data_IF_932565994294
#
_entry.id   IF_932565994294
#
_cell.length_a   1.000
_cell.length_b   1.000
_cell.length_c   1.000
_cell.angle_alpha   90.00
_cell.angle_beta   90.00
_cell.angle_gamma   90.00
#
_symmetry.space_group_name_H-M   'P 1'
#
loop_
_entity.id
_entity.type
_entity.pdbx_description
1 polymer ?
#
# COMPACT_ATOMS: atom_id res chain seq x y z
N UNK A 1 -14.90 14.73 -7.34
CA UNK A 1 -16.13 14.45 -7.01
C UNK A 1 -17.15 16.11 -6.89
N UNK A 2 -16.69 16.84 -6.21
CA UNK A 2 -17.51 18.16 -5.78
C UNK A 2 -17.34 19.47 -7.07
N UNK A 3 -17.61 20.28 -7.02
CA UNK A 3 -17.61 21.14 -8.79
C UNK A 3 -16.60 22.06 -7.78
N UNK A 4 -15.82 22.44 -7.80
CA UNK A 4 -14.62 23.76 -7.31
C UNK A 4 -13.81 23.11 -6.15
N UNK A 5 -14.13 22.29 -5.62
CA UNK A 5 -13.23 21.54 -4.74
C UNK A 5 -12.40 20.68 -5.30
N UNK A 6 -10.61 21.10 -5.11
CA UNK A 6 -10.29 20.33 -5.21
C UNK A 6 -8.78 19.63 -4.26
N UNK A 7 -8.08 18.90 -4.82
CA UNK A 7 -7.13 18.22 -3.55
C UNK A 7 -5.97 18.98 -4.07
N UNK A 8 -4.93 18.69 -2.77
CA UNK A 8 -3.89 19.35 -2.77
C UNK A 8 -3.40 17.80 -3.36
N UNK A 9 -1.94 18.77 -4.02
CA UNK A 9 -1.16 17.27 -4.96
C UNK A 9 -0.54 17.16 -3.91
N UNK A 10 0.23 15.62 -3.76
CA UNK A 10 0.58 14.90 -3.10
C UNK A 10 2.49 16.09 -2.81
N UNK A 11 2.92 15.63 -1.93
CA UNK A 11 4.23 17.19 -1.66
C UNK A 11 4.13 18.18 -2.11
N UNK A 12 2.85 18.55 -1.70
CA UNK A 12 2.47 20.45 -1.41
C UNK A 12 1.58 20.35 -0.53
N UNK A 13 1.94 21.67 -0.49
CA UNK A 13 1.33 22.46 0.41
C UNK A 13 0.81 23.80 -0.11
N UNK A 14 -0.12 24.23 0.55
CA UNK A 14 -1.21 25.78 0.26
C UNK A 14 -0.97 26.75 0.94
N UNK A 15 -0.52 27.65 0.38
CA UNK A 15 -1.04 29.38 1.22
C UNK A 15 -2.18 30.14 0.67
N UNK A 16 -2.40 30.24 1.49
CA UNK A 16 -3.78 31.41 1.37
C UNK A 16 -3.51 32.43 1.81
N UNK A 17 -3.21 33.64 1.77
CA UNK A 17 -2.96 34.74 2.00
C UNK A 17 -4.70 35.52 1.50
N UNK A 18 -4.79 37.22 2.14
CA UNK A 18 -6.53 37.93 1.68
C UNK A 18 -6.08 37.97 0.61
N UNK A 19 -4.99 38.10 -0.55
CA UNK A 19 -5.25 38.46 -2.11
C UNK A 19 -4.25 37.46 -2.61
N UNK A 20 -3.73 36.44 -2.18
CA UNK A 20 -3.09 35.39 -2.82
C UNK A 20 -3.28 33.74 -2.72
N UNK A 21 -3.46 32.94 -3.67
CA UNK A 21 -3.22 31.41 -2.94
C UNK A 21 -1.80 30.96 -3.93
N UNK A 22 -1.04 30.29 -3.12
CA UNK A 22 0.30 29.66 -3.77
C UNK A 22 0.29 28.48 -3.22
N UNK A 23 0.66 27.58 -4.23
CA UNK A 23 0.72 26.20 -3.56
C UNK A 23 2.51 25.85 -4.00
N UNK A 24 2.83 24.93 -3.36
CA UNK A 24 4.32 24.97 -3.08
C UNK A 24 4.89 23.00 -2.68
N UNK A 25 5.47 23.10 -3.93
CA UNK A 25 5.69 21.79 -3.48
C UNK A 25 7.25 21.60 -2.69
N UNK A 26 7.01 20.94 -1.07
CA UNK A 26 7.84 20.48 -0.26
C UNK A 26 8.82 19.74 -0.56
N UNK A 27 8.24 18.16 -1.23
CA UNK A 27 8.46 16.70 -1.33
C UNK A 27 8.36 16.24 -2.48
N UNK A 28 9.23 15.64 -2.89
CA UNK A 28 9.07 14.75 -4.31
C UNK A 28 10.04 13.25 -4.13
N UNK A 29 9.71 12.55 -5.21
CA UNK A 29 10.47 11.45 -5.39
C UNK A 29 11.76 11.94 -5.94
N UNK A 30 13.07 11.84 -5.46
CA UNK A 30 14.47 11.67 -6.23
C UNK A 30 14.76 10.46 -7.14
N UNK A 31 14.03 11.05 -8.23
CA UNK A 31 14.14 9.91 -9.13
C UNK A 31 16.19 9.78 -10.14
N UNK A 32 17.04 10.37 -9.10
CA UNK A 32 17.92 10.25 -9.23
C UNK A 32 19.04 8.79 -10.18
N UNK A 33 17.84 8.41 -10.88
CA UNK A 33 18.52 6.73 -11.72
C UNK A 33 20.68 6.95 -11.99
N UNK A 34 21.00 7.93 -11.65
CA UNK A 34 22.48 7.80 -11.77
C UNK A 34 23.16 7.39 -10.69
N UNK A 35 22.94 7.41 -9.35
CA UNK A 35 23.11 6.85 -8.21
C UNK A 35 22.61 5.33 -7.84
N UNK A 36 23.44 4.70 -8.47
CA UNK A 36 23.65 2.98 -8.52
C UNK A 36 24.16 2.76 -7.09
N UNK A 37 23.97 2.79 -5.88
CA UNK A 37 24.69 1.88 -5.32
C UNK A 37 25.40 0.93 -5.08
N UNK A 38 26.61 1.01 -5.15
CA UNK A 38 27.88 0.00 -6.16
C UNK A 38 28.43 -1.19 -4.24
N UNK A 39 26.87 -0.89 -3.70
CA UNK A 39 27.33 -1.56 -2.09
C UNK A 39 26.84 -3.01 -2.55
N UNK A 40 27.13 -4.36 -2.15
CA UNK A 40 27.08 -5.76 -1.86
C UNK A 40 25.46 -5.49 -1.79
N UNK A 41 25.31 -6.91 -2.08
CA UNK A 41 23.56 -6.66 -1.59
C UNK A 41 23.28 -7.23 -0.12
N UNK A 42 24.33 -7.68 1.22
CA UNK A 42 24.32 -7.69 2.26
C UNK A 42 24.35 -6.27 2.71
N UNK A 43 25.22 -5.36 2.60
CA UNK A 43 25.70 -4.01 2.57
C UNK A 43 23.96 -3.28 3.00
N UNK A 44 23.83 -3.47 1.31
CA UNK A 44 22.33 -2.66 0.89
C UNK A 44 21.42 -3.30 2.01
N UNK A 45 20.92 -4.59 2.37
CA UNK A 45 19.99 -5.13 2.96
C UNK A 45 19.85 -4.47 4.46
N UNK A 46 21.87 -4.49 5.13
CA UNK A 46 21.61 -3.75 6.34
C UNK A 46 21.02 -2.08 6.66
N UNK A 47 21.31 -2.00 5.19
CA UNK A 47 20.74 -0.41 5.27
C UNK A 47 19.66 -0.21 5.05
N UNK A 48 18.83 -1.12 4.64
CA UNK A 48 17.39 -0.78 4.32
C UNK A 48 16.95 -1.28 5.59
N UNK A 49 17.00 -2.19 6.32
CA UNK A 49 16.82 -2.71 7.38
C UNK A 49 17.24 -1.31 8.54
N UNK A 50 18.09 -1.00 8.54
CA UNK A 50 17.82 0.21 9.56
C UNK A 50 17.83 1.59 9.08
N UNK A 51 17.04 1.64 7.97
CA UNK A 51 16.30 2.78 7.78
C UNK A 51 15.18 2.44 8.15
N UNK A 52 14.84 1.39 7.87
CA UNK A 52 13.30 0.72 8.44
C UNK A 52 12.99 1.01 10.06
N UNK A 53 13.87 0.30 10.39
CA UNK A 53 13.65 0.61 12.20
C UNK A 53 13.84 2.13 12.36
N UNK A 54 14.45 2.38 12.10
CA UNK A 54 14.23 4.15 12.29
C UNK A 54 13.20 4.78 11.97
N UNK A 55 13.15 4.46 10.77
CA UNK A 55 11.31 4.84 10.68
C UNK A 55 10.48 4.48 11.18
N UNK A 56 10.06 3.00 12.11
CA UNK A 56 9.64 2.77 12.83
C UNK A 56 9.70 3.49 14.34
N UNK A 57 10.86 3.80 14.63
CA UNK A 57 10.97 4.23 16.19
C UNK A 57 10.59 5.99 16.12
N UNK A 58 10.77 6.40 15.02
CA UNK A 58 10.50 7.81 14.61
C UNK A 58 8.26 8.05 14.64
N UNK A 59 8.08 6.79 13.82
CA UNK A 59 6.27 6.70 14.03
C UNK A 59 5.56 5.99 15.26
N UNK A 60 6.66 5.88 16.44
CA UNK A 60 6.19 5.43 17.61
C UNK A 60 6.25 6.34 18.73
N UNK A 61 6.79 7.56 18.38
CA UNK A 61 6.59 9.42 19.21
C UNK A 61 5.12 9.52 19.57
N UNK A 62 4.57 9.32 20.31
CA UNK A 62 3.34 9.76 20.64
C UNK A 62 3.16 10.06 22.15
N UNK A 63 2.14 10.93 22.51
CA UNK A 63 1.50 11.11 23.73
C UNK A 63 0.55 9.46 24.13
N UNK A 64 0.40 8.81 23.39
CA UNK A 64 -0.76 7.91 23.36
C UNK A 64 -0.69 6.58 22.81
N UNK A 65 -0.81 5.79 23.58
CA UNK A 65 -0.50 4.45 23.07
C UNK A 65 -0.64 3.99 21.51
N UNK A 66 -0.18 3.28 21.00
CA UNK A 66 -0.03 2.80 19.46
C UNK A 66 -0.72 1.65 19.55
N UNK A 67 -1.47 1.12 18.54
CA UNK A 67 -1.70 -0.07 17.82
C UNK A 67 -1.51 -0.53 16.46
N UNK A 68 -1.79 -1.49 16.14
CA UNK A 68 -1.23 -2.29 14.69
C UNK A 68 -2.48 -2.42 14.07
N UNK A 69 -2.42 -2.40 12.65
CA UNK A 69 -3.24 -3.24 12.26
C UNK A 69 -2.63 -4.68 11.76
N UNK A 70 -2.73 -5.53 11.93
CA UNK A 70 -1.75 -6.59 11.86
C UNK A 70 -3.31 -7.54 10.60
N UNK A 71 -2.53 -7.64 9.32
CA UNK A 71 -2.77 -8.51 8.56
C UNK A 71 -2.42 -9.68 8.19
N UNK A 72 -1.11 -9.83 8.81
CA UNK A 72 -0.60 -11.04 8.17
C UNK A 72 0.49 -10.89 7.17
N UNK A 73 0.93 -9.93 6.48
CA UNK A 73 1.78 -10.23 5.67
C UNK A 73 2.93 -9.47 6.02
N UNK A 74 3.68 -9.26 4.91
CA UNK A 74 5.15 -9.50 5.25
C UNK A 74 5.40 -7.96 6.13
N UNK A 75 4.60 -6.61 5.72
CA UNK A 75 4.57 -5.70 6.14
C UNK A 75 4.60 -5.37 7.63
N UNK A 76 2.55 -6.03 7.71
CA UNK A 76 2.48 -5.63 8.89
C UNK A 76 2.97 -6.41 10.07
N UNK A 77 3.43 -7.38 9.25
CA UNK A 77 4.67 -8.60 10.72
C UNK A 77 5.86 -8.15 10.81
N UNK A 78 6.29 -7.08 9.84
CA UNK A 78 7.66 -7.16 10.56
C UNK A 78 7.30 -5.33 11.09
N UNK A 79 6.32 -4.48 11.50
CA UNK A 79 5.95 -3.71 12.25
C UNK A 79 5.59 -4.35 13.13
N UNK A 80 4.73 -5.28 13.08
CA UNK A 80 4.38 -6.13 14.75
C UNK A 80 5.44 -6.29 15.49
N UNK A 81 6.46 -7.41 14.81
CA UNK A 81 8.37 -7.17 15.46
C UNK A 81 8.54 -6.27 15.88
N UNK A 82 8.80 -5.50 15.02
CA UNK A 82 9.68 -4.19 15.67
C UNK A 82 8.56 -3.67 16.67
N UNK A 83 7.87 -2.90 16.61
CA UNK A 83 6.84 -2.34 17.58
C UNK A 83 6.67 -3.67 18.89
N UNK A 84 6.60 -4.70 18.84
CA UNK A 84 7.22 -5.61 20.34
C UNK A 84 7.63 -5.88 21.00
N UNK A 85 9.08 -4.86 20.70
CA UNK A 85 10.74 -5.09 20.59
C UNK A 85 10.89 -3.34 21.05
N UNK A 86 10.02 -2.34 21.25
CA UNK A 86 10.51 -1.40 21.16
C UNK A 86 9.57 -0.40 22.16
N UNK A 87 8.32 -0.84 22.07
CA UNK A 87 7.25 -0.62 23.51
C UNK A 87 7.27 -1.04 25.11
N UNK A 88 6.89 -0.39 25.50
CA UNK A 88 6.98 -1.00 27.14
C UNK A 88 5.53 -1.22 27.69
N UNK A 89 4.67 -1.20 27.13
CA UNK A 89 3.03 -1.80 27.21
C UNK A 89 2.64 -2.95 26.33
N UNK A 90 1.97 -3.43 26.19
CA UNK A 90 0.99 -4.43 25.96
C UNK A 90 0.51 -4.00 24.09
N UNK A 91 1.22 -4.38 23.23
CA UNK A 91 0.80 -3.98 21.60
C UNK A 91 -0.43 -4.86 21.82
N UNK A 92 -1.61 -4.13 21.11
CA UNK A 92 -2.74 -4.53 20.74
C UNK A 92 -2.82 -4.31 19.27
N UNK A 93 -2.90 -5.33 18.52
CA UNK A 93 -3.20 -5.41 17.19
C UNK A 93 -4.38 -5.78 16.86
N UNK A 94 -5.12 -5.35 15.77
CA UNK A 94 -6.23 -5.55 15.07
C UNK A 94 -6.54 -6.04 13.90
N UNK A 95 -7.13 -7.00 13.64
CA UNK A 95 -7.69 -7.83 12.19
C UNK A 95 -8.65 -8.44 11.68
N UNK A 96 -9.47 -8.08 10.54
CA UNK A 96 -10.54 -8.39 10.43
C UNK A 96 -10.36 -9.33 8.82
N UNK A 97 -11.65 -9.89 9.35
CA UNK A 97 -11.58 -10.93 8.07
C UNK A 97 -12.99 -10.96 7.64
N UNK A 98 -13.13 -12.26 6.31
CA UNK A 98 -14.70 -11.92 5.78
C UNK A 98 -15.29 -13.17 5.99
N UNK A 99 -16.31 -13.68 6.46
CA UNK A 99 -16.65 -14.57 7.73
C UNK A 99 -16.70 -16.28 6.09
N UNK A 100 -17.00 -15.61 5.29
CA UNK A 100 -17.37 -16.95 4.55
C UNK A 100 -16.05 -17.18 3.08
N UNK A 101 -14.67 -16.70 3.54
CA UNK A 101 -13.67 -16.77 2.55
C UNK A 101 -12.65 -17.13 3.21
N UNK A 102 -12.28 -18.46 3.09
CA UNK A 102 -10.85 -19.29 3.65
C UNK A 102 -10.23 -18.61 2.93
N UNK A 103 -9.99 -18.34 1.68
CA UNK A 103 -8.92 -18.50 0.65
C UNK A 103 -8.17 -16.89 1.27
N UNK A 104 -9.07 -15.95 1.53
CA UNK A 104 -8.40 -14.64 1.86
C UNK A 104 -8.12 -14.03 3.74
N UNK A 105 -9.05 -15.71 4.03
CA UNK A 105 -8.82 -14.88 5.45
C UNK A 105 -7.55 -15.05 6.24
N UNK A 106 -6.16 -13.94 6.08
CA UNK A 106 -5.57 -13.41 6.53
C UNK A 106 -5.29 -13.91 7.97
N UNK A 107 -6.79 -13.69 8.92
CA UNK A 107 -6.93 -13.72 10.62
C UNK A 107 -6.20 -14.93 11.17
N UNK A 108 -6.21 -16.08 9.83
CA UNK A 108 -5.37 -17.31 10.87
C UNK A 108 -3.74 -17.30 10.77
N UNK A 109 -3.50 -16.47 10.14
CA UNK A 109 -2.06 -15.78 9.95
C UNK A 109 -1.29 -14.57 10.91
N UNK A 110 -2.32 -13.89 11.09
CA UNK A 110 -2.29 -12.30 11.82
C UNK A 110 -2.48 -13.08 13.22
N UNK A 111 -3.52 -13.74 13.72
CA UNK A 111 -3.46 -14.73 14.75
C UNK A 111 -2.32 -15.60 15.49
N UNK A 112 -1.72 -16.00 14.55
CA UNK A 112 -0.30 -17.17 14.93
C UNK A 112 0.80 -16.09 15.12
N UNK A 113 0.94 -15.16 14.12
CA UNK A 113 2.24 -14.03 13.72
C UNK A 113 1.81 -13.29 15.73
N UNK A 114 0.83 -13.25 16.52
CA UNK A 114 0.27 -12.36 17.33
C UNK A 114 0.79 -13.21 18.73
N UNK A 115 0.19 -14.47 18.83
CA UNK A 115 0.49 -15.43 19.50
C UNK A 115 2.55 -15.76 19.14
N UNK A 116 3.06 -16.07 18.11
CA UNK A 116 4.65 -16.10 18.70
C UNK A 116 5.35 -14.92 18.60
N UNK A 117 4.59 -13.75 18.94
CA UNK A 117 5.17 -12.28 19.31
C UNK A 117 4.93 -12.11 20.80
N UNK A 118 3.95 -12.65 21.25
CA UNK A 118 3.23 -12.52 22.44
C UNK A 118 2.70 -11.11 22.95
N UNK A 119 1.95 -10.91 21.29
CA UNK A 119 1.00 -9.63 21.80
C UNK A 119 -0.35 -9.88 21.38
N UNK A 120 -1.22 -9.17 22.24
CA UNK A 120 -2.59 -9.35 21.56
C UNK A 120 -3.60 -8.85 20.01
N UNK A 121 -4.14 -9.72 19.95
CA UNK A 121 -5.11 -9.71 18.58
C UNK A 121 -5.93 -9.62 18.76
N UNK A 122 -6.84 -8.74 18.23
CA UNK A 122 -8.34 -8.55 18.11
C UNK A 122 -9.20 -8.79 16.91
N UNK A 123 -10.07 -9.37 16.66
CA UNK A 123 -10.59 -9.70 15.10
C UNK A 123 -12.12 -9.21 15.49
N UNK A 124 -12.16 -9.06 13.78
CA UNK A 124 -13.80 -8.84 13.51
C UNK A 124 -13.81 -9.06 11.87
N UNK A 125 -14.71 -10.06 11.97
CA UNK A 125 -15.94 -10.42 11.19
C UNK A 125 -16.39 -9.87 10.10
N UNK A 126 -16.43 -9.47 8.74
CA UNK A 126 -17.21 -8.34 8.03
C UNK A 126 -18.19 -9.83 7.22
N UNK A 127 -19.29 -9.12 7.74
CA UNK A 127 -20.40 -10.09 6.82
C UNK A 127 -20.67 -9.93 5.69
N UNK A 128 -21.47 -10.11 4.73
CA UNK A 128 -22.55 -9.77 3.97
C UNK A 128 -23.52 -8.79 4.06
N UNK A 129 -24.16 -8.89 5.34
CA UNK A 129 -25.13 -7.70 5.55
C UNK A 129 -24.33 -6.79 6.29
N UNK A 130 -23.19 -6.46 6.77
CA UNK A 130 -22.10 -5.15 7.17
C UNK A 130 -22.10 -4.31 5.98
N UNK A 131 -21.99 -5.18 4.52
CA UNK A 131 -21.74 -4.11 3.23
C UNK A 131 -22.91 -3.67 2.98
N UNK A 132 -24.42 -4.26 3.42
CA UNK A 132 -25.67 -3.57 2.75
C UNK A 132 -26.07 -2.29 3.72
N UNK A 133 -25.76 -2.45 5.09
CA UNK A 133 -25.95 -2.13 6.33
C UNK A 133 -25.42 -0.84 6.44
N UNK A 134 -24.13 -0.46 5.85
CA UNK A 134 -23.05 0.67 5.99
C UNK A 134 -22.65 1.34 4.66
N UNK A 135 -23.37 1.06 3.15
CA UNK A 135 -22.72 1.38 2.46
C UNK A 135 -23.40 2.79 2.62
N UNK A 136 -24.34 3.54 2.94
CA UNK A 136 -24.61 5.06 2.82
C UNK A 136 -24.24 5.43 3.41
N UNK A 137 -23.62 5.15 4.73
CA UNK A 137 -22.85 5.66 6.22
C UNK A 137 -21.64 5.48 5.49
N UNK A 138 -20.70 4.73 4.51
CA UNK A 138 -19.31 4.76 4.17
C UNK A 138 -19.75 6.15 3.54
N UNK A 139 -20.49 5.90 2.33
CA UNK A 139 -20.55 7.07 1.11
C UNK A 139 -20.38 8.94 2.28
N UNK A 140 -20.78 8.65 3.06
CA UNK A 140 -21.64 9.61 3.34
C UNK A 140 -20.12 10.38 4.21
N UNK A 141 -19.28 9.42 5.06
CA UNK A 141 -18.39 9.20 5.76
C UNK A 141 -17.46 9.73 4.40
N UNK A 142 -17.16 9.04 3.73
CA UNK A 142 -15.61 9.40 2.81
C UNK A 142 -16.16 10.20 1.58
N UNK A 143 -16.95 10.80 1.58
CA UNK A 143 -17.49 12.11 0.53
C UNK A 143 -16.81 12.06 -0.91
N UNK A 144 -16.73 10.53 -1.06
CA UNK A 144 -16.08 10.07 -2.46
C UNK A 144 -16.71 8.89 -2.39
N UNK A 145 -16.74 8.60 -3.74
CA UNK A 145 -17.30 7.33 -4.54
C UNK A 145 -15.87 6.05 -3.93
N UNK A 146 -15.90 4.51 -3.90
CA UNK A 146 -15.22 3.12 -3.59
C UNK A 146 -15.26 2.66 -4.08
N UNK A 147 -14.37 1.98 -4.94
CA UNK A 147 -14.26 0.08 -5.66
C UNK A 147 -13.80 -0.22 -4.75
N UNK A 148 -13.27 -0.45 -3.73
CA UNK A 148 -13.01 -2.11 -2.97
C UNK A 148 -14.22 -2.42 -1.62
N UNK A 149 -13.91 -3.48 -1.71
CA UNK A 149 -14.72 -4.25 -0.39
C UNK A 149 -14.41 -3.98 0.69
N UNK A 150 -13.12 -4.01 0.45
CA UNK A 150 -11.81 -3.87 1.89
C UNK A 150 -12.11 -2.50 3.21
N UNK A 151 -12.82 -1.57 2.41
CA UNK A 151 -13.10 -0.48 2.97
C UNK A 151 -14.35 -0.67 4.15
N UNK A 152 -14.79 -1.87 4.29
CA UNK A 152 -15.87 -2.43 4.93
C UNK A 152 -14.78 -2.83 6.63
N UNK A 153 -14.21 -3.53 5.86
CA UNK A 153 -13.45 -4.45 7.22
C UNK A 153 -12.38 -3.43 7.74
N UNK A 154 -11.68 -1.88 7.07
CA UNK A 154 -11.14 -1.48 7.34
C UNK A 154 -12.24 -0.22 8.44
N UNK A 155 -13.56 -0.40 7.98
CA UNK A 155 -14.33 0.92 8.41
C UNK A 155 -14.88 -0.51 9.99
N UNK A 156 -14.84 -1.79 10.13
CA UNK A 156 -15.47 -2.19 11.55
C UNK A 156 -14.16 -2.34 12.46
N UNK A 157 -12.97 -2.48 11.75
CA UNK A 157 -11.37 -1.94 12.57
C UNK A 157 -11.52 -0.70 13.06
N UNK A 158 -11.31 0.61 13.04
CA UNK A 158 -11.91 1.73 13.28
C UNK A 158 -13.00 1.82 14.45
N UNK A 159 -13.87 0.77 14.29
CA UNK A 159 -15.29 0.82 15.20
C UNK A 159 -14.43 0.12 16.39
N UNK A 160 -13.76 -0.91 16.20
CA UNK A 160 -13.22 -2.29 16.87
C UNK A 160 -12.10 -1.38 18.04
N UNK A 161 -11.32 -0.39 17.32
CA UNK A 161 -9.72 0.18 17.58
C UNK A 161 -10.46 1.56 18.74
N UNK A 162 -12.11 2.11 18.10
CA UNK A 162 -12.62 3.17 19.10
C UNK A 162 -13.24 2.94 20.53
N UNK A 163 -14.17 1.33 20.46
CA UNK A 163 -14.62 0.58 21.70
C UNK A 163 -13.76 0.15 22.52
N UNK A 164 -12.28 0.37 22.20
CA UNK A 164 -10.77 -0.17 23.02
C UNK A 164 -10.28 1.00 23.58
N UNK A 165 -10.55 2.17 22.94
CA UNK A 165 -10.18 3.35 23.79
C UNK A 165 -9.03 3.88 22.74
N UNK A 166 -8.62 3.25 22.21
CA UNK A 166 -6.47 3.74 21.21
C UNK A 166 -7.59 5.09 19.96
N UNK A 167 -5.70 5.67 19.92
CA UNK A 167 -6.63 6.68 19.43
C UNK A 167 -5.05 6.81 17.94
N UNK A 168 -4.23 6.02 18.37
CA UNK A 168 -3.60 5.88 17.46
C UNK A 168 -3.41 4.72 17.11
N UNK A 169 -3.59 4.47 15.66
CA UNK A 169 -2.89 3.01 14.51
C UNK A 169 -1.82 3.13 13.67
N UNK A 170 -0.97 2.18 13.56
CA UNK A 170 -0.17 2.33 12.69
C UNK A 170 -0.76 0.59 11.78
N UNK A 171 -0.36 1.14 10.25
CA UNK A 171 -0.36 0.19 9.29
C UNK A 171 0.68 -0.33 8.19
N UNK A 172 0.63 -1.05 7.91
CA UNK A 172 1.72 -1.55 6.82
C UNK A 172 1.52 -0.86 5.46
N UNK A 173 1.02 0.53 5.31
CA UNK A 173 0.66 0.94 4.16
C UNK A 173 1.61 1.89 3.68
N UNK A 174 1.85 1.45 2.01
CA UNK A 174 3.43 1.87 1.15
C UNK A 174 4.58 1.07 1.35
N UNK A 175 4.08 0.32 1.95
CA UNK A 175 5.57 -1.38 1.71
C UNK A 175 5.21 -1.20 0.62
N UNK A 176 4.29 -1.87 0.03
CA UNK A 176 4.28 -2.74 -1.53
C UNK A 176 4.52 -1.34 -2.47
N UNK A 177 4.38 -0.01 -2.51
CA UNK A 177 4.47 0.52 -3.34
C UNK A 177 6.35 1.27 -3.23
N UNK A 178 6.45 0.44 -1.97
CA UNK A 178 8.16 0.72 -1.79
C UNK A 178 9.33 0.01 -2.27
N UNK A 179 8.73 -1.46 -2.42
CA UNK A 179 9.54 -2.26 -2.58
C UNK A 179 8.57 -3.19 -3.68
N UNK A 180 7.91 -2.80 -4.18
CA UNK A 180 7.31 -3.69 -5.74
C UNK A 180 6.69 -4.73 -5.01
N UNK A 181 5.84 -4.74 -3.79
CA UNK A 181 4.84 -5.85 -3.81
C UNK A 181 3.95 -6.14 -4.59
N UNK A 182 3.73 -5.32 -5.31
CA UNK A 182 2.20 -5.83 -6.39
C UNK A 182 2.74 -6.32 -7.62
N UNK A 183 2.25 -7.29 -8.23
CA UNK A 183 2.02 -8.33 -9.06
C UNK A 183 2.38 -7.35 -10.28
N UNK A 184 1.79 -6.18 -10.87
CA UNK A 184 2.08 -4.93 -12.05
C UNK A 184 3.65 -4.35 -12.09
N UNK A 185 4.26 -4.79 -10.27
CA UNK A 185 5.63 -3.63 -10.69
C UNK A 185 6.75 -4.79 -11.31
N UNK A 186 6.30 -6.04 -11.58
CA UNK A 186 7.33 -6.63 -12.05
C UNK A 186 6.75 -6.83 -13.43
N UNK A 187 5.57 -6.48 -13.96
CA UNK A 187 5.78 -6.09 -15.41
C UNK A 187 5.94 -4.83 -15.81
N UNK A 188 5.94 -3.87 -15.30
CA UNK A 188 6.91 -2.58 -15.03
C UNK A 188 8.52 -2.67 -15.54
N UNK A 189 8.57 -3.69 -14.52
CA UNK A 189 10.45 -3.86 -14.65
C UNK A 189 10.57 -4.25 -15.63
N UNK A 190 9.51 -5.37 -16.19
CA UNK A 190 10.17 -6.28 -17.56
C UNK A 190 9.85 -5.09 -18.48
N UNK A 191 9.38 -4.50 -18.78
CA UNK A 191 8.42 -3.66 -20.03
C UNK A 191 10.03 -2.39 -19.64
N UNK A 192 10.98 -1.99 -18.34
CA UNK A 192 11.37 -0.79 -18.57
C UNK A 192 12.83 -1.84 -18.77
N UNK A 193 13.58 -3.13 -18.32
CA UNK A 193 14.48 -4.17 -19.01
C UNK A 193 14.15 -3.88 -20.98
N UNK A 194 12.98 -4.16 -21.57
CA UNK A 194 12.86 -3.93 -23.17
C UNK A 194 13.26 -2.97 -23.29
N UNK A 195 12.39 -1.54 -22.99
CA UNK A 195 13.02 -0.37 -23.30
C UNK A 195 14.71 -0.13 -23.44
N UNK A 196 15.46 -0.66 -22.27
CA UNK A 196 16.42 -0.62 -21.99
C UNK A 196 17.16 -1.27 -23.53
N UNK A 197 17.21 -2.75 -22.93
CA UNK A 197 18.41 -3.91 -23.70
C UNK A 197 17.56 -4.49 -24.80
N UNK A 198 16.66 -3.93 -25.47
CA UNK A 198 15.78 -4.26 -26.42
C UNK A 198 15.88 -5.86 -26.79
N UNK A 199 15.91 -6.82 -25.74
CA UNK A 199 16.47 -8.15 -25.76
C UNK A 199 14.63 -8.48 -25.62
N UNK A 200 13.78 -9.70 -26.76
CA UNK A 200 12.57 -9.94 -26.37
C UNK A 200 12.94 -10.93 -25.77
N UNK A 201 13.68 -11.96 -25.66
CA UNK A 201 13.73 -13.05 -24.71
C UNK A 201 14.06 -12.89 -22.87
N UNK A 202 15.08 -12.00 -22.92
CA UNK A 202 15.28 -11.55 -21.59
C UNK A 202 13.21 -10.81 -20.86
N UNK A 203 12.72 -10.57 -21.54
CA UNK A 203 11.92 -10.27 -21.64
C UNK A 203 10.37 -11.47 -21.22
N UNK A 204 10.64 -12.15 -22.43
CA UNK A 204 10.00 -13.15 -22.14
C UNK A 204 10.17 -14.54 -21.10
N UNK A 205 11.08 -14.64 -21.04
CA UNK A 205 11.74 -15.29 -19.70
C UNK A 205 11.68 -14.96 -18.14
N UNK A 206 11.21 -13.38 -18.19
CA UNK A 206 10.99 -12.58 -17.02
C UNK A 206 9.05 -12.99 -16.56
N UNK A 207 8.60 -13.13 -17.66
CA UNK A 207 7.55 -13.23 -17.93
C UNK A 207 6.83 -14.24 -17.71
N UNK A 208 7.90 -15.66 -18.17
CA UNK A 208 6.89 -17.26 -18.20
C UNK A 208 7.59 -16.97 -16.63
N UNK A 209 8.46 -17.12 -15.84
CA UNK A 209 8.71 -17.03 -14.82
C UNK A 209 7.79 -16.50 -13.36
N UNK A 210 7.24 -15.46 -13.76
CA UNK A 210 6.21 -14.99 -12.82
C UNK A 210 4.74 -15.38 -13.09
N UNK A 211 4.39 -15.90 -14.71
CA UNK A 211 3.59 -16.76 -14.78
C UNK A 211 3.11 -18.04 -13.98
N UNK A 212 4.47 -18.63 -14.14
CA UNK A 212 5.07 -19.88 -13.37
C UNK A 212 4.34 -19.94 -12.04
N UNK A 213 5.24 -18.75 -11.35
CA UNK A 213 5.45 -18.49 -10.28
C UNK A 213 4.01 -18.37 -9.32
N UNK A 214 2.77 -17.85 -9.60
CA UNK A 214 2.12 -16.88 -9.39
C UNK A 214 0.74 -17.47 -9.76
N UNK A 215 0.46 -18.48 -11.06
CA UNK A 215 -0.10 -19.00 -11.78
C UNK A 215 -1.30 -17.70 -12.23
N UNK A 216 -1.14 -16.32 -12.63
CA UNK A 216 -2.28 -15.49 -12.66
C UNK A 216 -1.98 -15.35 -13.88
N UNK A 217 -1.91 -16.44 -15.30
CA UNK A 217 -1.81 -15.94 -16.65
C UNK A 217 -3.04 -14.68 -17.03
N UNK A 218 -4.05 -15.19 -16.92
CA UNK A 218 -5.13 -14.40 -17.20
C UNK A 218 -5.34 -12.77 -17.17
N UNK A 219 -4.58 -12.51 -15.58
CA UNK A 219 -4.62 -11.56 -15.03
C UNK A 219 -3.37 -10.46 -15.73
N UNK A 220 -2.47 -11.65 -15.84
CA UNK A 220 -0.89 -11.18 -16.00
C UNK A 220 -1.40 -10.38 -17.82
N UNK A 221 -2.46 -11.02 -18.95
CA UNK A 221 -2.65 -10.98 -20.18
C UNK A 221 -3.57 -9.79 -20.14
N UNK A 222 -4.47 -9.30 -19.35
CA UNK A 222 -5.70 -8.14 -19.31
C UNK A 222 -4.37 -7.06 -18.95
N UNK A 223 -3.62 -7.12 -17.97
CA UNK A 223 -2.21 -5.96 -17.60
C UNK A 223 -1.92 -5.81 -18.95
N UNK A 224 -1.19 -6.37 -19.49
CA UNK A 224 -0.47 -6.37 -20.63
C UNK A 224 -1.34 -5.89 -21.94
N UNK A 225 -2.26 -6.36 -22.16
CA UNK A 225 -3.20 -5.82 -23.31
C UNK A 225 -3.38 -4.37 -22.75
N UNK A 226 -4.02 -3.94 -21.91
CA UNK A 226 -4.32 -2.67 -21.54
C UNK A 226 -2.86 -1.55 -21.55
N UNK A 227 -2.08 -2.10 -21.40
CA UNK A 227 -0.60 -1.58 -21.41
C UNK A 227 -0.29 -1.36 -22.72
N UNK A 228 -0.37 -2.28 -23.73
CA UNK A 228 -0.37 -1.95 -25.11
C UNK A 228 -1.16 -1.40 -25.24
N UNK A 229 -2.14 -1.15 -25.51
CA UNK A 229 -3.41 -0.26 -25.37
C UNK A 229 -3.06 0.88 -25.16
N UNK A 230 -2.98 1.73 -24.16
CA UNK A 230 -2.46 2.74 -23.68
C UNK A 230 -1.21 3.06 -24.16
N UNK A 231 -0.20 2.54 -25.03
CA UNK A 231 0.83 3.26 -25.50
C UNK A 231 0.59 2.95 -26.71
N UNK A 232 -0.48 2.82 -27.49
CA UNK A 232 -0.66 2.60 -29.06
C UNK A 232 -1.22 4.11 -29.17
N UNK A 233 -1.95 4.43 -28.09
CA UNK A 233 -3.08 5.68 -27.96
C UNK A 233 -1.98 6.99 -27.45
N UNK A 234 -0.99 6.75 -26.94
CA UNK A 234 0.02 7.92 -26.67
C UNK A 234 1.02 7.80 -28.13
N UNK A 235 1.16 6.96 -28.58
CA UNK A 235 1.63 7.11 -29.94
C UNK A 235 1.13 7.77 -31.40
N UNK A 236 -0.42 6.99 -31.08
CA UNK A 236 -1.58 8.40 -32.51
C UNK A 236 -2.01 9.28 -32.01
N UNK A 237 -1.04 10.39 -31.19
CA UNK A 237 -1.61 11.69 -30.85
C UNK A 237 -0.85 12.80 -30.99
N UNK A 238 0.55 12.66 -31.51
CA UNK A 238 1.75 13.08 -32.60
C UNK A 238 1.66 13.26 -33.69
N UNK A 239 0.21 13.89 -34.31
CA UNK A 239 0.78 14.44 -35.70
C UNK A 239 -1.13 15.12 -35.95
N UNK A 240 -1.00 16.39 -35.64
CA UNK A 240 -1.41 17.02 -36.50
C UNK A 240 -1.39 18.29 -35.40
N UNK A 241 -0.43 19.07 -35.15
CA UNK A 241 -0.82 20.50 -35.06
C UNK A 241 -1.68 21.51 -35.39
N UNK A 242 -2.19 22.31 -34.67
CA UNK A 242 -2.66 23.56 -35.20
C UNK A 242 -4.16 23.17 -35.06
N UNK A 243 -4.13 25.13 -34.61
CA UNK A 243 -3.62 26.14 -33.88
C UNK A 243 -4.34 26.53 -32.82
#
# INVERSE_FOLDING_TARGET
FFKNIKSILPGHYVVYTSFKKKQIRYWKIDNNKNKSDKSDEKSLIEKIQNKFIQSVDKHLISDREIGLFLSGGTDSTALAYLMSKRIDYNLKTYTYGFTNDKTFSEYKIAKTTAKNLNISNLAVDVKPQDITDNMEKLVNILESPFTSIRIFGIYKLYELVKKDGLKVILEGDGGDELFGGYDYNFLFYALDKIKKNKNLNEFYNLIFKFIDLNHKKKEFENILINYLTTLTFQNGSTSDGTP
#
